data_IF_010064840419
#
_entry.id   IF_010064840419
#
_cell.length_a   1.000
_cell.length_b   1.000
_cell.length_c   1.000
_cell.angle_alpha   90.00
_cell.angle_beta   90.00
_cell.angle_gamma   90.00
#
_symmetry.space_group_name_H-M   'P 1'
#
loop_
_entity.id
_entity.type
_entity.pdbx_description
1 polymer ?
#
# COMPACT_ATOMS: atom_id res chain seq x y z
N UNK A 1 -29.44 -52.55 25.98
CA UNK A 1 -29.93 -51.44 25.29
C UNK A 1 -28.72 -50.31 24.89
N UNK A 2 -27.89 -50.65 23.79
CA UNK A 2 -26.20 -49.63 23.46
C UNK A 2 -27.26 -49.31 22.57
N UNK A 3 -26.41 -47.50 22.46
CA UNK A 3 -26.79 -46.40 21.37
C UNK A 3 -25.28 -46.54 20.93
N UNK A 4 -25.66 -47.05 19.90
CA UNK A 4 -24.77 -46.82 18.87
C UNK A 4 -24.35 -45.85 17.93
N UNK A 5 -23.44 -44.52 18.42
CA UNK A 5 -23.20 -43.61 17.93
C UNK A 5 -22.31 -43.09 16.76
N UNK A 6 -23.24 -43.12 15.41
CA UNK A 6 -22.37 -42.60 14.32
C UNK A 6 -21.62 -41.97 14.15
N UNK A 7 -20.49 -42.03 13.90
CA UNK A 7 -19.44 -40.73 14.21
C UNK A 7 -19.90 -40.09 11.87
N UNK A 8 -20.03 -38.84 11.93
CA UNK A 8 -20.27 -38.36 10.78
C UNK A 8 -18.87 -38.20 9.64
N UNK A 9 -18.95 -38.50 8.31
CA UNK A 9 -18.11 -39.28 7.01
C UNK A 9 -17.56 -37.94 6.78
N UNK A 10 -17.02 -36.80 7.39
CA UNK A 10 -16.44 -35.41 6.69
C UNK A 10 -14.96 -35.52 7.22
N UNK A 11 -14.43 -36.87 7.54
CA UNK A 11 -12.98 -37.04 7.66
C UNK A 11 -11.97 -37.08 6.33
N UNK A 12 -11.78 -36.71 5.76
CA UNK A 12 -11.24 -36.85 3.97
C UNK A 12 -10.82 -35.93 3.32
N UNK A 13 -10.77 -34.60 3.83
CA UNK A 13 -9.88 -33.61 3.08
C UNK A 13 -9.20 -32.66 4.03
N UNK A 14 -7.65 -33.03 3.38
CA UNK A 14 -6.36 -32.32 4.43
C UNK A 14 -6.66 -30.34 4.47
N UNK A 15 -6.81 -30.09 5.58
CA UNK A 15 -6.83 -28.62 5.96
C UNK A 15 -5.43 -28.47 5.70
N UNK A 16 -5.39 -27.11 4.56
CA UNK A 16 -3.94 -26.31 4.24
C UNK A 16 -3.41 -25.74 5.82
N UNK A 17 -1.96 -26.45 5.83
CA UNK A 17 -1.35 -26.05 6.87
C UNK A 17 -1.60 -24.34 6.67
N UNK A 18 -1.87 -24.19 7.93
CA UNK A 18 -1.37 -22.41 7.83
C UNK A 18 -0.19 -21.71 7.41
N UNK A 19 -0.20 -20.87 6.38
CA UNK A 19 1.19 -20.31 6.19
C UNK A 19 2.61 -20.11 7.03
N UNK A 20 1.74 -19.44 8.42
CA UNK A 20 2.28 -19.55 9.49
C UNK A 20 3.21 -20.39 10.58
N UNK A 21 2.92 -21.68 10.22
CA UNK A 21 3.50 -22.78 10.42
C UNK A 21 5.07 -22.99 9.27
N UNK A 22 4.93 -22.33 8.21
CA UNK A 22 6.18 -22.76 7.19
C UNK A 22 7.02 -21.86 7.77
N UNK A 23 6.47 -20.37 7.96
CA UNK A 23 7.79 -19.25 8.13
C UNK A 23 8.45 -19.21 9.57
N UNK A 24 7.57 -20.06 10.76
CA UNK A 24 8.33 -20.10 11.58
C UNK A 24 10.73 -20.71 11.57
N UNK A 25 10.01 -21.55 11.14
CA UNK A 25 11.67 -22.56 10.77
C UNK A 25 12.85 -21.02 10.10
N UNK A 26 12.05 -20.28 9.00
CA UNK A 26 12.55 -19.46 8.21
C UNK A 26 13.19 -18.01 9.17
N UNK A 27 12.20 -17.49 10.28
CA UNK A 27 12.84 -16.43 11.11
C UNK A 27 13.39 -17.47 12.08
N UNK A 28 13.40 -18.33 12.70
CA UNK A 28 14.62 -18.97 13.78
C UNK A 28 16.47 -19.04 13.09
N UNK A 29 16.23 -19.37 11.48
CA UNK A 29 17.52 -19.56 10.85
C UNK A 29 17.61 -17.83 10.57
N UNK A 30 16.62 -17.18 10.48
CA UNK A 30 17.71 -15.74 10.17
C UNK A 30 17.82 -14.78 11.48
N UNK A 31 17.60 -15.24 12.28
CA UNK A 31 18.15 -15.07 14.04
C UNK A 31 19.53 -15.63 14.29
N UNK A 32 19.23 -16.86 13.94
CA UNK A 32 21.21 -17.45 14.18
C UNK A 32 22.26 -17.35 13.59
N UNK A 33 21.52 -16.79 11.79
CA UNK A 33 22.61 -16.65 11.07
C UNK A 33 23.11 -14.78 11.54
N UNK A 34 22.16 -14.20 11.53
CA UNK A 34 22.07 -12.89 11.54
C UNK A 34 23.36 -12.51 12.85
N UNK A 35 23.17 -13.33 14.42
CA UNK A 35 23.72 -13.62 15.53
C UNK A 35 25.47 -14.04 14.56
N UNK A 36 25.18 -15.50 14.02
CA UNK A 36 26.85 -16.21 13.81
C UNK A 36 27.58 -14.97 12.65
N UNK A 37 26.98 -14.53 11.72
CA UNK A 37 27.35 -13.44 10.80
C UNK A 37 27.56 -12.01 11.45
N UNK A 38 27.36 -11.56 12.79
CA UNK A 38 28.12 -10.19 12.76
C UNK A 38 28.53 -10.53 13.90
N UNK A 39 28.61 -11.53 14.78
CA UNK A 39 29.71 -11.62 15.84
C UNK A 39 31.37 -11.84 15.34
N UNK A 40 31.67 -12.02 14.62
CA UNK A 40 33.24 -12.15 13.19
C UNK A 40 33.59 -10.38 13.26
N UNK A 41 32.46 -10.24 12.20
CA UNK A 41 32.72 -8.71 11.73
C UNK A 41 32.93 -7.76 13.08
N UNK A 42 32.21 -8.07 14.29
CA UNK A 42 32.65 -7.19 15.20
C UNK A 42 33.55 -7.43 15.98
N UNK A 43 34.33 -8.78 15.82
CA UNK A 43 35.42 -9.19 16.13
C UNK A 43 36.43 -8.69 15.84
N UNK A 44 36.59 -8.42 14.42
CA UNK A 44 37.89 -8.13 12.99
C UNK A 44 37.77 -6.75 13.22
N UNK A 45 36.50 -5.62 13.81
CA UNK A 45 37.14 -4.14 14.10
C UNK A 45 36.53 -3.56 13.21
N UNK A 46 35.80 -3.83 12.14
CA UNK A 46 34.90 -3.47 10.97
C UNK A 46 33.70 -2.38 11.46
N UNK A 47 33.62 -1.65 12.51
CA UNK A 47 32.35 -0.59 12.53
C UNK A 47 31.84 0.30 11.59
N UNK A 48 32.68 0.07 10.54
CA UNK A 48 31.72 1.23 9.61
C UNK A 48 30.64 0.68 9.43
N UNK A 49 29.04 1.56 9.67
CA UNK A 49 27.70 1.13 9.73
C UNK A 49 27.32 0.97 8.10
N UNK A 50 28.08 1.10 7.17
CA UNK A 50 27.91 0.71 6.12
C UNK A 50 28.32 -0.57 5.41
N UNK A 51 29.20 -1.19 6.23
CA UNK A 51 29.76 -2.64 6.22
C UNK A 51 28.74 -3.26 7.06
N UNK A 52 28.34 -3.10 8.21
CA UNK A 52 27.18 -3.95 8.48
C UNK A 52 25.92 -4.08 7.83
N UNK A 53 25.52 -2.74 7.14
CA UNK A 53 24.00 -2.53 6.41
C UNK A 53 23.86 -3.82 5.23
N UNK A 54 25.32 -3.52 4.36
CA UNK A 54 25.71 -4.27 3.19
C UNK A 54 25.62 -5.84 3.30
N UNK A 55 26.22 -6.18 5.16
CA UNK A 55 25.98 -7.73 5.48
C UNK A 55 24.84 -8.42 5.71
N UNK A 56 24.18 -6.85 6.42
CA UNK A 56 22.76 -7.59 6.44
C UNK A 56 22.02 -7.69 4.92
N UNK A 57 22.30 -6.78 4.24
CA UNK A 57 21.40 -7.16 2.97
C UNK A 57 21.33 -7.85 2.14
N UNK A 58 22.73 -8.64 2.12
CA UNK A 58 23.55 -9.99 1.42
C UNK A 58 22.84 -10.66 2.71
N UNK A 59 23.02 -11.13 3.46
CA UNK A 59 22.31 -12.28 4.14
C UNK A 59 20.81 -12.43 4.42
N UNK A 60 19.77 -11.07 3.93
CA UNK A 60 18.75 -10.96 3.76
C UNK A 60 18.07 -12.25 2.24
N UNK A 61 19.41 -11.52 1.50
CA UNK A 61 19.30 -11.60 0.00
C UNK A 61 18.99 -13.60 -0.20
N UNK A 62 20.02 -14.02 0.54
CA UNK A 62 20.58 -15.32 0.54
C UNK A 62 19.58 -16.03 1.18
N UNK A 63 18.77 -15.53 1.83
CA UNK A 63 17.84 -16.08 2.93
C UNK A 63 16.58 -16.41 1.97
N UNK A 64 16.33 -14.94 1.02
CA UNK A 64 15.35 -14.64 0.61
C UNK A 64 14.78 -15.62 -0.63
N UNK A 65 16.32 -16.24 -1.31
CA UNK A 65 16.60 -16.66 -2.63
C UNK A 65 16.28 -18.13 -2.96
N UNK A 66 15.67 -18.93 -2.11
CA UNK A 66 15.18 -20.17 -1.96
C UNK A 66 13.62 -20.30 -2.03
N UNK A 67 13.07 -19.41 -1.34
CA UNK A 67 11.60 -18.68 -1.20
C UNK A 67 11.08 -18.40 -2.49
N UNK A 68 12.04 -17.85 -3.09
CA UNK A 68 11.36 -17.11 -4.82
C UNK A 68 11.71 -18.25 -5.54
N UNK A 69 12.11 -19.30 -5.35
CA UNK A 69 12.51 -20.52 -6.36
C UNK A 69 10.91 -21.42 -6.50
N UNK A 70 10.15 -20.54 -6.94
CA UNK A 70 8.96 -21.73 -6.96
C UNK A 70 9.39 -22.37 -8.23
N UNK A 71 8.99 -23.97 -7.97
CA UNK A 71 9.17 -24.47 -9.19
C UNK A 71 8.09 -24.17 -10.36
N UNK A 72 8.33 -23.32 -11.46
CA UNK A 72 6.71 -23.71 -12.27
C UNK A 72 6.70 -24.63 -12.86
N UNK A 73 6.06 -25.31 -12.79
CA UNK A 73 5.61 -26.67 -12.87
C UNK A 73 4.76 -26.24 -14.33
N UNK A 74 5.24 -27.06 -15.67
CA UNK A 74 5.30 -26.87 -16.54
C UNK A 74 3.70 -26.66 -17.52
N UNK A 75 3.35 -26.12 -17.86
CA UNK A 75 1.65 -25.91 -18.82
C UNK A 75 1.60 -27.16 -19.55
N UNK A 76 2.11 -28.31 -19.42
CA UNK A 76 1.44 -29.10 -20.34
C UNK A 76 0.78 -29.85 -20.38
N UNK A 77 -0.50 -30.02 -19.89
CA UNK A 77 -1.63 -30.85 -18.94
C UNK A 77 -2.79 -30.39 -19.40
N UNK A 78 -3.20 -29.40 -20.19
CA UNK A 78 -4.58 -28.83 -19.97
C UNK A 78 -5.82 -28.68 -21.14
N UNK A 79 -4.59 -29.17 -22.38
CA UNK A 79 -5.31 -29.11 -23.95
C UNK A 79 -5.80 -30.99 -24.35
N UNK A 80 -5.93 -31.48 -23.58
CA UNK A 80 -6.19 -32.89 -23.83
C UNK A 80 -7.65 -33.28 -23.79
N UNK A 81 -8.99 -32.15 -22.66
CA UNK A 81 -10.15 -32.60 -22.87
C UNK A 81 -11.36 -31.88 -23.71
N UNK A 82 -10.76 -31.10 -24.64
CA UNK A 82 -11.63 -30.63 -25.26
C UNK A 82 -12.30 -31.06 -26.47
N UNK A 83 -11.47 -32.18 -27.11
CA UNK A 83 -12.16 -32.76 -28.89
C UNK A 83 -12.89 -33.79 -28.86
N UNK A 84 -13.38 -34.87 -27.58
CA UNK A 84 -14.01 -35.37 -27.66
C UNK A 84 -16.07 -35.38 -26.92
N UNK A 85 -16.33 -34.04 -27.56
CA UNK A 85 -17.92 -34.39 -27.28
C UNK A 85 -18.49 -34.61 -28.89
N UNK A 86 -19.10 -36.38 -29.16
CA UNK A 86 -19.68 -36.40 -30.22
C UNK A 86 -21.64 -35.86 -29.97
N UNK A 87 -21.47 -34.59 -30.74
CA UNK A 87 -22.94 -34.06 -30.86
C UNK A 87 -24.18 -35.37 -31.28
N UNK A 88 -24.37 -36.40 -30.44
CA UNK A 88 -25.72 -37.38 -30.17
C UNK A 88 -26.56 -37.66 -28.98
N UNK A 89 -26.42 -37.16 -28.44
CA UNK A 89 -27.39 -37.33 -27.05
C UNK A 89 -28.99 -37.61 -27.87
N UNK A 90 -29.38 -39.04 -28.47
CA UNK A 90 -30.38 -39.21 -28.55
C UNK A 90 -31.70 -38.68 -27.59
N UNK A 91 -32.30 -37.52 -27.37
CA UNK A 91 -33.27 -37.11 -26.35
C UNK A 91 -34.52 -38.06 -26.72
N UNK A 92 -34.75 -39.47 -26.33
CA UNK A 92 -35.63 -40.53 -26.68
C UNK A 92 -36.66 -40.39 -25.88
N UNK A 93 -37.66 -40.18 -25.60
CA UNK A 93 -38.90 -39.56 -25.24
C UNK A 93 -39.62 -38.49 -25.44
N UNK A 94 -39.08 -37.54 -25.80
CA UNK A 94 -39.72 -35.90 -25.81
C UNK A 94 -40.40 -36.26 -27.53
N UNK A 95 -41.93 -35.43 -27.19
CA UNK A 95 -42.43 -35.41 -28.39
C UNK A 95 -41.71 -34.10 -29.05
N UNK A 96 -42.21 -33.96 -30.63
CA UNK A 96 -41.15 -32.85 -30.97
C UNK A 96 -41.86 -31.17 -31.13
N UNK A 97 -43.09 -31.21 -29.87
CA UNK A 97 -43.33 -29.98 -29.40
C UNK A 97 -42.53 -30.00 -28.08
N UNK A 98 -42.63 -30.47 -27.52
CA UNK A 98 -41.55 -30.55 -25.96
C UNK A 98 -39.69 -30.03 -26.57
N UNK A 99 -39.08 -30.85 -27.63
CA UNK A 99 -37.77 -30.06 -28.06
C UNK A 99 -38.33 -28.72 -28.78
N UNK A 100 -39.05 -28.44 -29.31
CA UNK A 100 -39.39 -26.90 -29.80
C UNK A 100 -39.42 -26.38 -28.10
N UNK A 101 -39.71 -26.08 -27.70
CA UNK A 101 -40.46 -25.58 -26.31
C UNK A 101 -38.68 -25.83 -25.37
N UNK A 102 -38.01 -26.76 -25.34
CA UNK A 102 -36.84 -27.11 -24.83
C UNK A 102 -35.81 -25.92 -25.38
N UNK A 103 -36.04 -25.76 -26.79
CA UNK A 103 -35.10 -25.21 -27.55
C UNK A 103 -35.42 -23.85 -27.79
N UNK A 104 -36.74 -23.16 -27.50
CA UNK A 104 -37.66 -22.06 -27.53
C UNK A 104 -36.67 -21.60 -25.97
N UNK A 105 -37.18 -22.12 -24.73
CA UNK A 105 -36.57 -21.85 -23.55
C UNK A 105 -35.07 -21.73 -23.08
N UNK A 106 -34.78 -22.24 -23.52
CA UNK A 106 -32.77 -22.39 -23.93
C UNK A 106 -32.58 -21.04 -24.98
N UNK A 107 -33.21 -20.14 -25.68
CA UNK A 107 -32.82 -19.09 -26.64
C UNK A 107 -33.30 -18.13 -26.15
N UNK A 108 -34.24 -18.51 -25.07
CA UNK A 108 -34.57 -17.37 -23.98
C UNK A 108 -33.59 -17.05 -22.99
N UNK A 109 -33.32 -17.99 -22.42
CA UNK A 109 -32.26 -17.96 -21.21
C UNK A 109 -31.04 -17.58 -21.73
N UNK A 110 -30.64 -17.98 -22.51
CA UNK A 110 -29.10 -17.83 -23.25
C UNK A 110 -29.68 -15.96 -23.92
N UNK A 111 -30.76 -15.66 -24.12
CA UNK A 111 -30.92 -14.39 -24.75
C UNK A 111 -30.54 -12.92 -23.19
N UNK A 112 -31.48 -13.70 -22.45
CA UNK A 112 -31.45 -12.91 -21.02
C UNK A 112 -29.84 -13.00 -19.78
N UNK A 113 -29.18 -14.37 -20.30
CA UNK A 113 -28.34 -14.33 -19.64
C UNK A 113 -26.85 -12.94 -20.71
N UNK A 114 -27.10 -13.19 -21.91
CA UNK A 114 -26.25 -11.68 -22.55
C UNK A 114 -26.32 -10.33 -22.31
N UNK A 115 -27.49 -10.11 -21.72
CA UNK A 115 -27.99 -8.86 -21.63
C UNK A 115 -27.72 -7.96 -20.07
N UNK A 116 -27.33 -9.39 -19.06
CA UNK A 116 -27.04 -8.43 -18.00
C UNK A 116 -26.02 -9.04 -16.79
N UNK A 117 -24.72 -9.71 -17.46
CA UNK A 117 -24.00 -10.52 -16.55
C UNK A 117 -22.35 -10.48 -16.65
N UNK A 118 -21.92 -9.92 -17.79
CA UNK A 118 -20.74 -9.91 -18.42
C UNK A 118 -19.47 -9.02 -17.58
N UNK A 119 -19.78 -7.57 -17.53
CA UNK A 119 -19.92 -6.84 -17.82
C UNK A 119 -19.55 -6.42 -16.37
N UNK A 120 -20.33 -6.27 -15.27
CA UNK A 120 -20.19 -6.41 -13.76
C UNK A 120 -19.38 -6.97 -13.38
N UNK A 121 -18.70 -8.11 -13.87
CA UNK A 121 -17.53 -9.18 -13.90
C UNK A 121 -16.24 -8.86 -14.47
N UNK A 122 -16.14 -7.77 -14.95
CA UNK A 122 -15.21 -7.13 -15.73
C UNK A 122 -14.32 -5.94 -14.84
N UNK A 123 -15.52 -5.32 -14.49
CA UNK A 123 -15.32 -4.27 -13.76
C UNK A 123 -15.17 -3.73 -12.29
N UNK A 124 -15.04 -5.06 -11.25
CA UNK A 124 -14.64 -5.38 -9.66
C UNK A 124 -14.04 -5.71 -9.88
N UNK A 125 -13.21 -6.58 -11.32
CA UNK A 125 -11.79 -6.71 -11.34
C UNK A 125 -10.69 -5.79 -11.56
N UNK A 126 -11.54 -4.87 -12.09
CA UNK A 126 -10.62 -3.78 -12.35
C UNK A 126 -10.29 -3.28 -11.67
N UNK A 127 -11.38 -2.91 -10.57
CA UNK A 127 -11.43 -1.62 -9.79
C UNK A 127 -10.21 -2.19 -8.46
N UNK A 128 -10.51 -3.93 -8.05
CA UNK A 128 -9.86 -4.43 -6.88
C UNK A 128 -8.07 -4.49 -7.56
N UNK A 129 -7.78 -4.76 -8.83
CA UNK A 129 -6.43 -4.77 -9.40
C UNK A 129 -5.77 -3.11 -9.20
N UNK A 130 -6.70 -2.16 -9.53
CA UNK A 130 -6.52 -0.92 -8.73
C UNK A 130 -5.84 -0.42 -7.42
N UNK A 131 -6.69 -0.85 -6.82
CA UNK A 131 -6.81 -0.90 -4.76
C UNK A 131 -5.66 -1.97 -4.53
N UNK A 132 -5.25 -2.59 -5.23
CA UNK A 132 -3.87 -3.60 -5.14
C UNK A 132 -2.33 -2.48 -5.59
N UNK A 133 -2.51 -1.92 -6.78
CA UNK A 133 -1.44 -1.19 -7.24
C UNK A 133 -1.29 0.07 -6.26
N UNK A 134 -2.21 0.29 -5.72
CA UNK A 134 -2.39 1.36 -4.53
C UNK A 134 -2.01 1.27 -3.32
N UNK A 135 -1.97 0.13 -2.87
CA UNK A 135 -1.05 -0.30 -1.76
C UNK A 135 -0.01 -0.75 -2.29
N UNK A 136 0.30 -1.51 -2.88
CA UNK A 136 1.93 -1.80 -3.26
C UNK A 136 2.61 -0.50 -3.31
N UNK A 137 2.16 0.80 -3.56
CA UNK A 137 2.80 1.78 -4.71
C UNK A 137 2.90 2.36 -3.08
N UNK A 138 2.01 2.26 -2.11
CA UNK A 138 2.12 2.89 -0.47
C UNK A 138 1.81 4.57 -0.99
N UNK A 139 1.16 4.78 -1.81
CA UNK A 139 -0.10 5.87 -2.61
C UNK A 139 -1.08 6.03 -1.70
N UNK A 140 -0.75 6.59 -0.57
CA UNK A 140 -1.89 6.99 0.89
C UNK A 140 -3.08 8.28 0.18
N UNK A 141 -2.58 8.92 -0.92
CA UNK A 141 -3.54 10.25 -1.25
C UNK A 141 -4.19 9.39 -2.55
N UNK A 142 -4.12 8.31 -3.21
CA UNK A 142 -4.69 7.95 -4.09
C UNK A 142 -5.72 6.47 -3.40
N UNK A 143 -5.21 6.02 -2.40
CA UNK A 143 -5.88 4.29 -2.11
C UNK A 143 -7.25 4.91 -1.24
N UNK A 144 -7.65 6.43 -0.77
CA UNK A 144 -9.05 6.16 -0.28
C UNK A 144 -9.80 6.42 -1.57
N UNK A 145 -9.62 7.03 -2.80
CA UNK A 145 -10.16 6.62 -3.99
C UNK A 145 -10.60 5.60 -4.72
N UNK A 146 -9.14 4.88 -4.25
CA UNK A 146 -9.58 3.52 -5.27
C UNK A 146 -10.13 2.69 -3.98
N UNK A 147 -10.11 2.44 -3.14
CA UNK A 147 -11.16 2.17 -1.98
C UNK A 147 -12.84 2.42 -2.55
N UNK A 148 -12.98 3.50 -2.33
CA UNK A 148 -14.55 4.06 -3.25
C UNK A 148 -14.70 3.52 -3.98
N UNK A 149 -13.93 3.32 -5.23
CA UNK A 149 -14.44 2.67 -6.83
C UNK A 149 -14.41 1.51 -6.25
N UNK A 150 -13.42 0.76 -5.70
CA UNK A 150 -13.80 -1.01 -5.33
C UNK A 150 -15.34 -1.35 -4.79
N UNK A 151 -15.38 -0.22 -3.64
CA UNK A 151 -16.97 -0.21 -3.56
C UNK A 151 -18.13 0.00 -4.13
N UNK A 152 -17.66 0.96 -4.80
CA UNK A 152 -18.63 1.42 -5.93
C UNK A 152 -18.82 0.00 -7.02
N UNK A 153 -17.67 -0.40 -6.80
CA UNK A 153 -17.95 -1.94 -8.03
C UNK A 153 -18.67 -3.12 -7.50
N UNK A 154 -18.73 -2.97 -5.86
CA UNK A 154 -19.35 -4.24 -5.08
C UNK A 154 -17.98 -4.60 -5.07
N UNK A 155 -17.17 -4.23 -4.97
CA UNK A 155 -15.94 -5.11 -4.09
C UNK A 155 -16.69 -5.64 -2.62
N UNK A 156 -16.32 -7.11 -1.91
CA UNK A 156 -16.97 -7.17 -0.80
C UNK A 156 -16.01 -6.33 0.61
N UNK A 157 -16.76 -5.96 1.46
CA UNK A 157 -16.35 -5.23 2.78
C UNK A 157 -14.98 -6.08 3.09
N UNK A 158 -15.33 -7.70 3.35
CA UNK A 158 -13.84 -8.22 3.70
C UNK A 158 -12.45 -8.03 3.20
N UNK A 159 -12.67 -7.72 1.29
CA UNK A 159 -11.48 -8.01 0.57
C UNK A 159 -11.23 -6.19 0.80
N UNK A 160 -12.40 -5.02 1.12
CA UNK A 160 -11.76 -3.82 1.72
C UNK A 160 -11.06 -3.60 2.60
N UNK A 161 -11.68 -4.40 3.63
CA UNK A 161 -11.20 -4.21 5.36
C UNK A 161 -9.27 -4.14 5.03
N UNK A 162 -8.83 -4.94 4.45
CA UNK A 162 -7.42 -4.79 4.51
C UNK A 162 -6.55 -3.43 3.97
N UNK A 163 -7.19 -3.12 2.70
CA UNK A 163 -6.89 -1.81 2.65
C UNK A 163 -7.16 -0.50 2.97
N UNK A 164 -8.33 -1.00 3.63
CA UNK A 164 -8.84 0.18 5.08
C UNK A 164 -7.86 0.24 6.09
N UNK A 165 -7.11 -0.52 6.54
CA UNK A 165 -6.60 -1.37 7.98
C UNK A 165 -4.88 -0.62 7.52
N UNK A 166 -4.50 -1.19 6.20
CA UNK A 166 -3.67 -0.12 5.60
C UNK A 166 -3.41 1.32 5.58
N UNK A 167 -4.17 1.47 5.12
CA UNK A 167 -4.77 3.22 4.78
C UNK A 167 -4.56 3.94 6.11
N UNK A 168 -5.13 3.14 7.93
CA UNK A 168 -5.24 4.12 9.07
C UNK A 168 -4.56 3.56 9.07
N UNK A 169 -3.44 2.38 9.44
CA UNK A 169 -1.89 2.60 9.89
C UNK A 169 -0.62 3.37 8.88
N UNK A 170 -1.22 3.74 7.69
CA UNK A 170 -0.11 4.89 6.69
C UNK A 170 -0.74 5.82 7.05
N UNK A 171 -2.19 6.75 7.67
CA UNK A 171 -2.49 7.94 8.22
C UNK A 171 -1.76 7.56 9.60
N UNK A 172 -1.82 6.77 10.05
CA UNK A 172 -1.42 6.91 11.35
C UNK A 172 0.13 7.50 11.75
N UNK A 173 0.77 6.61 10.87
CA UNK A 173 2.09 6.96 10.58
C UNK A 173 2.49 8.36 10.07
N UNK A 174 2.45 8.82 9.01
CA UNK A 174 2.22 10.17 8.90
C UNK A 174 1.81 11.32 9.88
N UNK A 175 0.90 11.10 10.86
CA UNK A 175 0.34 11.88 12.30
C UNK A 175 1.65 11.78 13.12
N UNK A 176 2.36 10.61 12.67
CA UNK A 176 3.34 10.49 14.12
C UNK A 176 4.46 11.09 13.67
N UNK A 177 5.10 11.12 12.45
CA UNK A 177 5.65 11.49 12.01
C UNK A 177 5.93 13.10 11.50
N UNK A 178 4.90 13.83 11.74
CA UNK A 178 4.67 14.75 11.74
C UNK A 178 4.57 15.72 13.13
N UNK A 179 3.64 14.89 13.93
CA UNK A 179 3.87 15.33 15.24
C UNK A 179 5.57 15.14 16.10
N UNK A 180 5.99 14.04 15.91
CA UNK A 180 7.95 14.15 16.19
C UNK A 180 8.05 15.18 15.28
N UNK A 181 8.36 15.76 14.36
CA UNK A 181 8.62 16.71 13.57
C UNK A 181 8.44 18.10 14.46
N UNK A 182 6.88 18.37 14.54
CA UNK A 182 6.80 19.69 15.17
C UNK A 182 7.47 19.41 16.77
N UNK A 183 7.45 18.23 17.55
CA UNK A 183 8.13 18.26 18.97
C UNK A 183 9.46 18.94 18.37
N UNK A 184 10.37 18.38 17.65
CA UNK A 184 11.89 18.74 17.14
C UNK A 184 11.97 20.05 16.65
N UNK A 185 11.30 20.79 16.35
CA UNK A 185 11.27 21.89 15.89
C UNK A 185 10.76 22.83 17.12
N UNK A 186 9.90 22.63 18.26
CA UNK A 186 9.26 23.14 19.08
C UNK A 186 10.52 22.68 20.62
N UNK A 187 10.90 21.69 20.26
CA UNK A 187 12.32 21.60 21.76
C UNK A 187 13.61 21.97 21.16
N UNK A 188 14.30 22.27 19.91
CA UNK A 188 15.34 22.48 19.33
C UNK A 188 16.01 23.93 20.04
N UNK A 189 17.30 23.69 20.79
CA UNK A 189 17.82 24.67 21.45
C UNK A 189 18.41 25.50 19.90
N UNK A 190 18.27 27.21 20.13
CA UNK A 190 18.71 28.23 19.33
C UNK A 190 17.43 28.76 18.68
N UNK A 191 17.43 29.60 18.26
CA UNK A 191 16.21 30.83 17.01
C UNK A 191 15.96 29.95 16.26
N UNK A 192 14.53 29.32 15.91
CA UNK A 192 13.67 28.47 15.40
C UNK A 192 13.75 29.43 14.18
N UNK A 193 13.85 29.38 12.94
CA UNK A 193 13.40 30.40 11.69
C UNK A 193 11.89 30.47 11.73
N UNK A 194 11.14 31.15 11.45
CA UNK A 194 9.55 31.00 11.26
C UNK A 194 9.54 30.54 10.42
N UNK A 195 10.06 30.34 9.31
CA UNK A 195 9.77 29.71 8.27
C UNK A 195 9.78 28.01 8.44
N UNK A 196 10.34 27.50 9.24
CA UNK A 196 10.38 26.04 9.79
C UNK A 196 9.45 25.46 10.58
N UNK A 197 9.06 26.35 11.47
CA UNK A 197 7.67 26.13 12.60
C UNK A 197 6.58 26.55 11.08
N UNK A 198 6.50 27.23 10.54
CA UNK A 198 5.34 27.60 9.98
C UNK A 198 5.26 26.34 8.81
N UNK A 199 6.31 25.91 8.62
CA UNK A 199 6.27 24.72 7.46
C UNK A 199 6.07 23.41 8.50
N UNK A 200 6.28 22.51 9.69
CA UNK A 200 6.35 22.09 10.88
C UNK A 200 4.56 21.99 10.82
N UNK A 201 4.41 23.08 11.29
CA UNK A 201 2.72 23.37 11.41
C UNK A 201 1.32 23.17 10.39
N UNK A 202 2.01 23.32 9.33
CA UNK A 202 1.43 23.10 7.56
C UNK A 202 1.01 21.25 7.50
N UNK A 203 2.41 21.15 7.89
CA UNK A 203 2.48 19.39 7.65
C UNK A 203 1.65 18.70 8.60
N UNK A 204 1.94 19.22 9.60
CA UNK A 204 0.85 18.33 11.25
C UNK A 204 -0.34 18.44 10.93
N UNK A 205 -0.85 19.75 10.09
CA UNK A 205 -2.41 20.19 9.91
C UNK A 205 -2.84 18.92 8.73
N UNK A 206 -1.86 19.10 7.53
CA UNK A 206 -2.42 18.02 6.60
C UNK A 206 -2.23 16.95 7.26
N UNK A 207 -1.77 16.26 7.68
CA UNK A 207 -1.60 14.67 8.66
C UNK A 207 -2.83 14.63 9.79
N UNK A 208 -3.48 15.43 10.22
CA UNK A 208 -4.85 15.24 10.79
C UNK A 208 -4.49 15.63 12.43
N UNK A 209 -2.88 16.33 12.76
CA UNK A 209 -2.43 16.18 13.94
C UNK A 209 -3.88 17.24 14.71
N UNK A 210 -4.02 16.68 16.19
CA UNK A 210 -5.23 17.31 16.31
C UNK A 210 -4.90 18.90 16.95
N UNK A 211 -5.98 20.25 17.05
CA UNK A 211 -5.57 21.56 17.53
C UNK A 211 -5.07 21.71 18.85
N UNK A 212 -5.22 20.70 20.06
CA UNK A 212 -4.13 20.74 20.92
C UNK A 212 -2.85 20.12 20.68
N UNK A 213 -2.15 19.87 20.22
CA UNK A 213 -0.86 19.22 19.78
C UNK A 213 -0.67 20.35 19.33
N UNK A 214 -1.12 21.05 18.28
CA UNK A 214 -0.57 22.10 17.53
C UNK A 214 -0.29 23.51 17.94
N UNK A 215 -1.41 23.50 19.43
CA UNK A 215 -1.19 25.03 20.27
C UNK A 215 -0.17 25.38 20.36
N UNK A 216 1.54 24.91 20.64
CA UNK A 216 2.64 25.53 21.41
C UNK A 216 2.99 25.78 20.44
N UNK A 217 2.74 24.91 19.26
CA UNK A 217 3.88 25.68 18.03
C UNK A 217 3.52 26.63 17.64
N UNK A 218 2.31 26.61 16.74
CA UNK A 218 1.01 27.69 16.93
C UNK A 218 1.59 29.47 17.54
N UNK A 219 1.47 29.19 19.39
CA UNK A 219 2.22 30.07 19.73
C UNK A 219 3.56 30.42 19.42
N UNK A 220 4.26 29.67 19.31
CA UNK A 220 5.90 29.89 18.99
C UNK A 220 5.69 31.22 17.65
N UNK A 221 4.90 29.94 16.63
CA UNK A 221 5.02 30.54 15.18
C UNK A 221 4.72 32.05 15.44
N UNK A 222 3.49 32.46 16.26
CA UNK A 222 3.15 33.87 16.37
C UNK A 222 3.93 34.66 16.98
N UNK A 223 5.31 34.30 18.03
CA UNK A 223 5.93 35.35 19.08
C UNK A 223 7.61 35.20 17.78
N UNK A 224 7.97 34.29 16.77
CA UNK A 224 8.85 34.62 15.79
C UNK A 224 8.25 35.42 14.96
N UNK A 225 7.08 35.56 13.87
CA UNK A 225 6.60 36.02 13.21
C UNK A 225 6.11 37.76 14.02
N UNK A 226 5.93 37.90 14.77
CA UNK A 226 5.87 39.27 15.47
C UNK A 226 7.41 39.48 15.82
N UNK A 227 8.40 38.64 16.39
CA UNK A 227 9.64 38.93 16.12
C UNK A 227 10.32 39.58 15.16
N UNK A 228 9.87 38.96 13.82
CA UNK A 228 10.14 39.22 12.72
C UNK A 228 9.88 40.87 12.22
N UNK A 229 8.61 40.98 12.41
CA UNK A 229 7.62 42.18 12.21
C UNK A 229 8.52 43.40 12.95
N UNK A 230 9.10 43.20 13.85
CA UNK A 230 9.93 44.43 14.46
C UNK A 230 10.78 44.32 14.26
N UNK A 231 11.52 43.56 13.73
CA UNK A 231 13.04 43.85 13.07
C UNK A 231 12.34 44.55 11.56
N UNK A 232 11.93 44.41 10.71
CA UNK A 232 11.61 44.99 9.48
C UNK A 232 11.55 46.22 9.40
N UNK A 233 11.03 47.29 10.45
CA UNK A 233 11.31 48.37 10.02
C UNK A 233 12.80 48.99 10.34
N UNK A 234 13.39 48.31 10.97
CA UNK A 234 14.80 48.70 11.40
C UNK A 234 15.62 48.52 10.31
N UNK A 235 15.41 47.43 9.70
CA UNK A 235 15.87 46.71 8.53
C UNK A 235 15.57 47.55 6.98
N UNK A 236 14.06 48.09 7.25
CA UNK A 236 14.29 49.07 6.27
C UNK A 236 14.28 49.88 6.18
N UNK A 237 14.75 50.43 7.56
CA UNK A 237 15.46 51.95 7.48
C UNK A 237 17.19 52.07 7.04
N UNK A 238 17.57 50.95 7.38
CA UNK A 238 19.24 50.61 6.88
C UNK A 238 19.61 50.73 5.86
N UNK A 239 18.56 49.94 4.71
CA UNK A 239 18.52 49.51 3.12
C UNK A 239 17.91 51.19 2.66
N UNK A 240 17.53 52.14 3.07
CA UNK A 240 17.31 53.69 3.13
C UNK A 240 18.50 54.28 3.04
N UNK A 241 19.20 54.32 4.01
CA UNK A 241 20.47 54.97 4.51
C UNK A 241 21.23 54.11 3.89
N UNK A 242 21.86 53.42 2.60
CA UNK A 242 22.59 52.73 1.61
C UNK A 242 21.89 53.53 -0.35
N UNK A 243 21.86 54.90 -0.10
CA UNK A 243 21.77 54.92 -1.88
C UNK A 243 22.47 54.84 -2.37
N UNK A 244 23.09 54.06 -3.46
CA UNK A 244 23.96 53.84 -4.14
C UNK A 244 24.28 51.86 -4.97
N UNK A 245 23.86 51.64 -3.93
CA UNK A 245 23.77 50.02 -4.58
C UNK A 245 22.12 49.62 -5.04
N UNK A 246 22.73 50.31 -6.76
CA UNK A 246 21.54 49.62 -7.66
C UNK A 246 21.57 48.03 -7.68
N UNK A 247 20.12 47.85 -7.16
CA UNK A 247 19.98 46.36 -7.44
C UNK A 247 19.40 45.98 -8.60
N UNK A 248 20.88 45.67 -9.48
CA UNK A 248 20.60 45.30 -10.88
C UNK A 248 20.16 43.85 -10.58
N UNK A 249 18.86 44.04 -11.01
CA UNK A 249 17.89 43.36 -11.40
C UNK A 249 19.18 42.07 -12.22
N UNK A 250 19.54 40.79 -11.92
CA UNK A 250 19.70 39.98 -12.63
C UNK A 250 19.17 39.39 -13.31
N UNK A 251 18.98 40.30 -14.76
CA UNK A 251 18.07 39.81 -16.19
C UNK A 251 18.33 38.27 -15.95
N UNK A 252 16.73 37.63 -15.75
CA UNK A 252 16.35 36.47 -16.12
C UNK A 252 17.34 35.92 -17.04
N UNK A 253 18.74 34.90 -16.49
CA UNK A 253 19.19 33.57 -17.58
C UNK A 253 17.37 32.84 -17.39
N UNK A 254 17.32 33.36 -19.03
CA UNK A 254 16.39 31.98 -19.83
C UNK A 254 16.75 31.16 -19.99
N UNK A 255 16.11 30.32 -18.96
CA UNK A 255 15.49 29.37 -18.68
C UNK A 255 15.13 28.63 -19.35
N UNK A 256 16.02 27.79 -20.66
CA UNK A 256 14.96 27.10 -21.81
C UNK A 256 14.77 25.88 -21.33
N UNK A 257 13.36 25.87 -21.10
CA UNK A 257 12.61 24.90 -21.22
C UNK A 257 12.67 24.28 -22.52
N UNK A 258 14.24 23.35 -22.71
CA UNK A 258 14.01 22.15 -23.58
C UNK A 258 12.43 21.15 -23.94
N UNK A 259 12.03 20.87 -25.07
CA UNK A 259 10.67 20.15 -25.01
C UNK A 259 10.81 18.65 -24.46
#
# INVERSE_FOLDING_TARGET
MHASIEAPPWQGRGRPLPLAAGLLPAAEAFCYTSLLGAFPAYMLGWYRPSAILGLLLLSFSLAVAPVLKVPRESDKGFRRCADAVEPTTKLVGLTRQEVAFAEEVLERDAEEQLVTGEDAGVVWRRELRLLQEAVEADDVEALPGAIRAAEAAGVAASELAFAEAVLAQRVAQRRQGALEALRRVTAGPGPVEAVRIRCAVLMARAAGVSREDLRRAEELRSACEEAERLKLPSALAQQRKRPGRHLRFVEAEEVNFTP
#
